data_IF_069524112429
#
_entry.id   IF_069524112429
#
_cell.length_a   1.000
_cell.length_b   1.000
_cell.length_c   1.000
_cell.angle_alpha   90.00
_cell.angle_beta   90.00
_cell.angle_gamma   90.00
#
_symmetry.space_group_name_H-M   'P 1'
#
loop_
_entity.id
_entity.type
_entity.pdbx_description
1 polymer ?
#
# COMPACT_ATOMS: atom_id res chain seq x y z
N UNK A 1 -25.53 -15.27 -2.16
CA UNK A 1 -23.92 -14.46 -1.74
C UNK A 1 -24.32 -13.24 -0.79
N UNK A 2 -24.15 -12.18 -1.01
CA UNK A 2 -24.75 -10.91 -0.43
C UNK A 2 -25.50 -10.89 0.14
N UNK A 3 -26.84 -10.88 -0.64
CA UNK A 3 -28.07 -10.97 0.38
C UNK A 3 -28.04 -12.19 1.85
N UNK A 4 -27.26 -13.28 1.50
CA UNK A 4 -27.40 -14.09 2.44
C UNK A 4 -26.33 -13.81 3.86
N UNK A 5 -25.25 -13.11 3.14
CA UNK A 5 -24.36 -12.45 4.11
C UNK A 5 -24.67 -11.85 4.97
N UNK A 6 -25.68 -10.74 4.73
CA UNK A 6 -25.91 -9.81 5.07
C UNK A 6 -26.78 -9.32 6.94
N UNK A 7 -26.96 -10.20 7.27
CA UNK A 7 -27.99 -11.08 9.04
C UNK A 7 -26.47 -10.90 9.30
N UNK A 8 -25.35 -11.74 8.82
CA UNK A 8 -24.24 -11.75 9.72
C UNK A 8 -23.33 -10.19 10.28
N UNK A 9 -23.33 -9.65 9.10
CA UNK A 9 -22.94 -8.06 10.05
C UNK A 9 -23.72 -7.35 10.11
N UNK A 10 -25.11 -7.12 9.63
CA UNK A 10 -25.89 -6.96 10.55
C UNK A 10 -27.15 -7.11 10.88
N UNK A 11 -27.03 -7.55 12.05
CA UNK A 11 -28.00 -8.61 12.88
C UNK A 11 -29.21 -8.04 13.57
N UNK A 12 -29.14 -6.63 13.72
CA UNK A 12 -30.27 -5.36 14.16
C UNK A 12 -30.81 -5.39 12.73
N UNK A 13 -30.50 -5.81 11.75
CA UNK A 13 -31.39 -5.30 10.38
C UNK A 13 -30.35 -4.27 9.30
N UNK A 14 -30.25 -4.34 8.42
CA UNK A 14 -29.47 -3.67 7.69
C UNK A 14 -30.26 -2.02 7.10
N UNK A 15 -29.38 -1.17 7.59
CA UNK A 15 -29.93 0.53 7.06
C UNK A 15 -30.07 0.44 5.83
N UNK A 16 -31.14 1.67 5.60
CA UNK A 16 -31.92 1.68 3.60
C UNK A 16 -30.24 2.50 3.18
N UNK A 17 -29.39 3.38 3.72
CA UNK A 17 -28.22 3.64 3.02
C UNK A 17 -27.29 2.91 2.64
N UNK A 18 -27.04 1.47 3.79
CA UNK A 18 -26.09 0.47 3.11
C UNK A 18 -26.70 -0.49 2.07
N UNK A 19 -28.43 -0.82 1.91
CA UNK A 19 -29.22 -1.47 1.02
C UNK A 19 -28.66 -0.81 -0.62
N UNK A 20 -28.79 0.83 -0.46
CA UNK A 20 -28.79 1.80 -1.38
C UNK A 20 -27.43 1.27 -2.34
N UNK A 21 -26.32 1.67 -0.96
CA UNK A 21 -25.17 1.53 -1.56
C UNK A 21 -24.60 0.06 -1.98
N UNK A 22 -25.18 -0.87 -1.61
CA UNK A 22 -24.30 -2.35 -1.94
C UNK A 22 -25.31 -2.48 -3.12
N UNK A 23 -26.67 -1.78 -3.59
CA UNK A 23 -26.87 -2.00 -5.09
C UNK A 23 -26.28 -1.24 -6.40
N UNK A 24 -25.91 0.06 -5.80
CA UNK A 24 -25.03 0.62 -6.97
C UNK A 24 -23.66 -0.28 -6.65
N UNK A 25 -23.28 -0.75 -5.83
CA UNK A 25 -21.96 -1.41 -6.48
C UNK A 25 -22.22 -2.63 -7.13
N UNK A 26 -22.98 -3.43 -6.76
CA UNK A 26 -23.74 -4.73 -7.66
C UNK A 26 -23.98 -4.19 -8.95
N UNK A 27 -24.68 -3.43 -9.02
CA UNK A 27 -24.75 -2.29 -10.43
C UNK A 27 -23.89 -2.36 -11.61
N UNK A 28 -22.50 -1.82 -10.25
CA UNK A 28 -21.18 -1.57 -10.84
C UNK A 28 -20.62 -2.47 -12.01
N UNK A 29 -20.33 -3.15 -10.51
CA UNK A 29 -19.82 -4.66 -10.45
C UNK A 29 -19.93 -5.70 -11.88
N UNK A 30 -21.53 -5.86 -12.00
CA UNK A 30 -22.02 -6.07 -12.89
C UNK A 30 -21.74 -5.87 -14.00
N UNK A 31 -21.68 -4.10 -14.62
CA UNK A 31 -21.82 -3.73 -15.64
C UNK A 31 -19.91 -4.20 -15.93
N UNK A 32 -18.92 -3.83 -15.33
CA UNK A 32 -17.88 -3.95 -15.39
C UNK A 32 -17.30 -5.66 -15.37
N UNK A 33 -17.68 -6.52 -15.28
CA UNK A 33 -18.07 -7.98 -15.32
C UNK A 33 -16.61 -8.50 -14.56
N UNK A 34 -16.72 -7.52 -13.30
CA UNK A 34 -15.87 -8.23 -12.13
C UNK A 34 -16.68 -8.79 -11.04
N UNK A 35 -17.96 -9.44 -11.64
CA UNK A 35 -18.19 -10.61 -10.42
C UNK A 35 -17.54 -11.96 -10.57
N UNK A 36 -16.87 -12.30 -11.30
CA UNK A 36 -15.82 -13.74 -11.27
C UNK A 36 -14.78 -13.29 -10.54
N UNK A 37 -14.32 -11.70 -10.22
CA UNK A 37 -13.26 -11.30 -9.31
C UNK A 37 -13.55 -11.51 -7.70
N UNK A 38 -14.37 -10.66 -7.41
CA UNK A 38 -15.30 -10.98 -6.25
C UNK A 38 -15.68 -12.06 -5.68
N UNK A 39 -15.45 -13.08 -6.83
CA UNK A 39 -16.26 -14.22 -5.98
C UNK A 39 -15.04 -15.54 -5.95
N UNK A 40 -14.06 -14.88 -6.47
CA UNK A 40 -12.65 -15.96 -6.65
C UNK A 40 -11.78 -15.27 -5.14
N UNK A 41 -11.99 -13.68 -4.85
CA UNK A 41 -11.62 -13.39 -3.58
C UNK A 41 -12.21 -13.85 -2.43
N UNK A 42 -13.52 -13.74 -2.83
CA UNK A 42 -14.51 -14.25 -1.32
C UNK A 42 -14.16 -15.78 -1.02
N UNK A 43 -13.93 -16.54 -2.26
CA UNK A 43 -13.86 -18.29 -1.43
C UNK A 43 -12.55 -18.42 -1.52
N UNK A 44 -11.54 -17.87 -1.47
CA UNK A 44 -10.40 -18.03 -0.72
C UNK A 44 -10.47 -17.17 0.54
N UNK A 45 -11.13 -15.51 0.82
CA UNK A 45 -10.88 -15.34 2.45
C UNK A 45 -12.08 -16.22 3.15
N UNK A 46 -12.94 -16.87 2.46
CA UNK A 46 -14.02 -17.93 3.18
C UNK A 46 -13.26 -19.59 3.90
N UNK A 47 -12.20 -19.57 2.64
CA UNK A 47 -11.38 -20.72 2.73
C UNK A 47 -10.31 -20.28 4.15
N UNK A 48 -9.73 -19.41 4.11
CA UNK A 48 -8.92 -19.38 4.91
C UNK A 48 -9.66 -19.35 6.33
N UNK A 49 -10.65 -18.33 6.29
CA UNK A 49 -11.98 -18.49 7.91
C UNK A 49 -12.45 -19.86 8.05
N UNK A 50 -11.98 -20.76 7.36
CA UNK A 50 -12.99 -22.28 7.54
C UNK A 50 -11.96 -22.66 8.46
N UNK A 51 -10.48 -22.54 8.32
CA UNK A 51 -9.28 -23.13 9.17
C UNK A 51 -8.67 -21.74 10.28
N UNK A 52 -9.76 -20.96 10.55
CA UNK A 52 -9.54 -20.07 11.82
C UNK A 52 -8.43 -19.20 10.95
N UNK A 53 -8.20 -19.06 10.25
CA UNK A 53 -7.03 -17.65 9.83
C UNK A 53 -7.54 -16.70 9.74
N UNK A 54 -6.86 -15.44 10.07
CA UNK A 54 -7.32 -14.28 10.32
C UNK A 54 -6.91 -13.73 9.20
N UNK A 55 -8.00 -13.29 8.06
CA UNK A 55 -7.26 -12.77 7.00
C UNK A 55 -7.75 -11.04 7.13
N UNK A 56 -7.77 -10.15 6.62
CA UNK A 56 -7.92 -8.79 5.98
C UNK A 56 -7.57 -8.11 5.18
N UNK A 57 -8.79 -7.50 4.29
CA UNK A 57 -8.65 -6.93 3.05
C UNK A 57 -8.07 -5.41 3.28
N UNK A 58 -7.33 -4.74 1.96
CA UNK A 58 -6.60 -3.70 2.15
C UNK A 58 -6.54 -2.69 1.39
N UNK A 59 -6.26 -1.69 1.04
CA UNK A 59 -6.55 -1.09 0.04
C UNK A 59 -7.85 -0.49 -0.20
N UNK A 60 -7.95 -0.09 -1.37
CA UNK A 60 -9.19 0.28 -2.09
C UNK A 60 -10.36 -0.50 -1.72
N UNK A 61 -10.12 -1.71 -1.41
CA UNK A 61 -11.15 -3.12 -0.89
C UNK A 61 -11.96 -2.48 0.48
N UNK A 62 -11.36 -1.83 1.28
CA UNK A 62 -12.01 -1.40 2.06
C UNK A 62 -13.16 -0.15 2.00
N UNK A 63 -13.65 0.11 1.07
CA UNK A 63 -14.29 1.42 0.30
C UNK A 63 -15.46 0.89 -0.10
N UNK A 64 -15.68 -0.75 0.05
CA UNK A 64 -16.57 -1.52 -0.41
C UNK A 64 -17.51 -1.96 0.60
N UNK A 65 -18.94 -1.74 0.38
CA UNK A 65 -19.94 -2.70 1.12
C UNK A 65 -19.90 -4.20 0.67
N UNK A 66 -19.72 -4.30 -0.20
CA UNK A 66 -19.85 -5.97 -0.81
C UNK A 66 -18.39 -6.42 -0.17
N UNK A 67 -17.71 -6.36 -0.17
CA UNK A 67 -16.43 -6.49 0.42
C UNK A 67 -16.33 -6.50 2.13
N UNK A 68 -17.25 -5.60 2.75
CA UNK A 68 -17.25 -5.74 4.09
C UNK A 68 -18.64 -7.16 4.56
N UNK A 69 -19.77 -7.00 3.81
CA UNK A 69 -20.84 -8.09 4.01
C UNK A 69 -20.34 -9.54 3.34
N UNK A 70 -19.51 -9.59 2.37
CA UNK A 70 -18.44 -10.80 2.43
C UNK A 70 -17.02 -11.10 3.29
N UNK A 71 -17.25 -10.58 4.21
CA UNK A 71 -16.40 -10.40 5.11
C UNK A 71 -14.89 -10.57 4.70
N UNK A 72 -14.51 -10.16 3.53
CA UNK A 72 -13.39 -9.72 3.27
C UNK A 72 -12.51 -8.89 4.37
N UNK A 73 -13.49 -7.79 4.23
CA UNK A 73 -13.11 -6.33 5.21
C UNK A 73 -13.84 -6.75 6.63
N UNK A 74 -12.92 -5.95 7.54
CA UNK A 74 -13.35 -5.71 8.73
C UNK A 74 -14.37 -4.71 9.04
N UNK A 75 -14.69 -3.09 8.04
CA UNK A 75 -14.53 -2.14 8.43
C UNK A 75 -15.79 -1.59 7.30
N UNK A 76 -16.90 -1.22 8.34
CA UNK A 76 -18.10 -0.81 7.36
C UNK A 76 -17.60 0.92 6.49
N UNK A 77 -17.87 0.99 5.48
CA UNK A 77 -17.04 1.78 4.65
C UNK A 77 -18.51 3.32 4.83
N UNK A 78 -19.93 2.65 4.80
CA UNK A 78 -20.60 3.69 5.42
C UNK A 78 -20.64 4.80 6.49
N UNK A 79 -20.72 3.66 7.30
CA UNK A 79 -20.33 3.98 8.50
C UNK A 79 -18.91 5.47 8.34
N UNK A 80 -18.14 4.80 8.26
CA UNK A 80 -16.80 5.69 7.93
C UNK A 80 -16.81 6.94 6.64
N UNK A 81 -17.73 6.57 5.73
CA UNK A 81 -17.59 8.04 4.36
C UNK A 81 -16.74 7.17 3.59
N UNK A 82 -16.68 6.52 3.32
CA UNK A 82 -15.76 6.05 2.07
C UNK A 82 -15.91 6.47 0.94
N UNK A 83 -15.10 6.31 -0.29
CA UNK A 83 -15.89 6.48 -1.60
C UNK A 83 -15.65 5.80 -1.94
N UNK A 84 -16.78 4.44 -2.58
CA UNK A 84 -16.42 3.01 -3.55
C UNK A 84 -16.19 2.80 -5.01
N UNK A 85 -15.97 4.35 -5.34
CA UNK A 85 -15.59 5.24 -6.77
C UNK A 85 -13.95 5.22 -6.86
N UNK A 86 -13.41 4.82 -5.75
CA UNK A 86 -11.85 5.29 -5.55
C UNK A 86 -11.55 3.64 -5.62
N UNK A 87 -12.11 2.67 -5.68
CA UNK A 87 -12.17 1.44 -5.71
C UNK A 87 -12.67 0.28 -6.90
N UNK A 88 -13.66 1.07 -7.37
CA UNK A 88 -13.91 0.72 -8.79
C UNK A 88 -14.87 2.36 -9.36
N UNK A 89 -14.29 1.92 -11.00
CA UNK A 89 -14.84 3.18 -11.21
C UNK A 89 -14.39 3.07 -13.13
N UNK A 90 -15.89 3.40 -13.13
CA UNK A 90 -16.25 2.84 -14.89
C UNK A 90 -15.04 3.85 -15.83
N UNK A 91 -14.94 5.44 -15.69
CA UNK A 91 -14.31 6.29 -15.98
C UNK A 91 -12.79 5.59 -15.99
N UNK A 92 -11.99 4.89 -14.74
CA UNK A 92 -10.81 5.06 -15.19
C UNK A 92 -10.01 3.66 -16.17
N UNK A 93 -11.21 2.55 -15.89
CA UNK A 93 -11.50 1.50 -16.60
C UNK A 93 -9.93 0.54 -16.23
N UNK A 94 -9.54 0.36 -14.86
CA UNK A 94 -8.48 -0.19 -14.47
C UNK A 94 -9.31 -1.04 -13.75
N UNK A 95 -8.63 -2.41 -13.57
CA UNK A 95 -9.01 -2.98 -13.04
C UNK A 95 -8.96 -3.59 -11.48
N UNK A 96 -9.93 -3.67 -10.23
CA UNK A 96 -9.87 -3.66 -9.38
C UNK A 96 -8.92 -4.14 -8.60
N UNK A 97 -8.08 -3.97 -7.62
CA UNK A 97 -7.46 -4.43 -6.83
C UNK A 97 -7.75 -5.22 -5.32
N UNK A 98 -7.74 -6.29 -5.44
CA UNK A 98 -8.64 -6.62 -4.42
C UNK A 98 -6.95 -7.22 -3.15
N UNK A 99 -6.39 -6.16 -2.59
CA UNK A 99 -5.35 -7.08 -2.02
C UNK A 99 -5.95 -7.77 -0.50
N UNK A 100 -5.56 -9.27 0.01
CA UNK A 100 -6.15 -9.72 1.00
C UNK A 100 -4.39 -10.05 1.83
N UNK A 101 -4.26 -9.51 3.00
CA UNK A 101 -3.56 -9.77 4.03
C UNK A 101 -4.26 -11.03 4.86
N UNK A 102 -2.98 -11.80 5.37
CA UNK A 102 -3.18 -13.26 5.79
C UNK A 102 -2.21 -13.31 6.74
N UNK A 103 -2.57 -14.00 8.30
CA UNK A 103 -1.63 -14.14 8.67
C UNK A 103 -0.26 -14.91 8.28
N UNK A 104 0.90 -14.56 8.90
CA UNK A 104 2.51 -14.84 7.88
C UNK A 104 3.07 -15.83 8.05
N UNK A 105 2.52 -16.63 9.22
CA UNK A 105 2.73 -17.92 9.56
C UNK A 105 1.97 -18.59 8.96
N UNK A 106 0.44 -18.54 8.54
CA UNK A 106 -0.41 -19.80 7.83
C UNK A 106 -0.78 -19.85 6.60
N UNK A 107 -0.23 -18.29 5.99
CA UNK A 107 -0.59 -17.83 4.50
C UNK A 107 0.07 -19.20 3.21
N UNK A 108 0.89 -19.85 3.75
CA UNK A 108 1.08 -21.22 2.69
C UNK A 108 -0.14 -22.08 2.95
N UNK A 109 -0.94 -21.95 4.41
CA UNK A 109 -1.71 -23.17 3.82
C UNK A 109 -2.95 -22.92 2.88
N UNK A 110 -3.17 -21.14 2.33
CA UNK A 110 -3.88 -20.72 1.79
C UNK A 110 -3.35 -20.88 0.57
N UNK A 111 -2.24 -20.31 -0.19
CA UNK A 111 -1.24 -20.59 -1.03
C UNK A 111 -1.55 -22.32 -1.89
N UNK A 112 -1.38 -22.99 -0.97
CA UNK A 112 -1.32 -24.42 -1.48
C UNK A 112 -2.72 -25.19 -1.46
N UNK A 113 -3.46 -23.91 -1.12
CA UNK A 113 -4.93 -24.80 -1.37
C UNK A 113 -5.05 -23.95 -2.66
N UNK A 114 -5.00 -22.55 -3.05
CA UNK A 114 -5.41 -22.03 -4.29
C UNK A 114 -4.72 -22.77 -5.55
N UNK A 115 -3.32 -24.01 -5.29
CA UNK A 115 -2.77 -24.63 -6.29
C UNK A 115 -4.10 -25.74 -6.37
N UNK A 116 -4.27 -26.62 -5.69
CA UNK A 116 -5.15 -27.48 -5.54
C UNK A 116 -6.84 -26.83 -5.86
N UNK A 117 -7.40 -26.09 -5.36
CA UNK A 117 -8.40 -25.61 -5.83
C UNK A 117 -8.40 -24.96 -7.65
N UNK A 118 -7.74 -24.39 -8.16
CA UNK A 118 -7.50 -24.38 -8.87
C UNK A 118 -6.39 -24.74 -10.55
N UNK A 119 -5.98 -25.86 -9.75
CA UNK A 119 -5.00 -26.31 -10.30
C UNK A 119 -3.87 -25.65 -10.88
N UNK A 120 -2.27 -26.13 -10.87
CA UNK A 120 -1.01 -25.84 -10.65
C UNK A 120 -0.99 -25.19 -12.01
N UNK A 121 -1.52 -25.67 -13.51
CA UNK A 121 -1.55 -24.93 -14.27
C UNK A 121 -2.50 -24.10 -14.68
N UNK A 122 -3.05 -23.27 -13.87
CA UNK A 122 -3.86 -22.17 -14.07
C UNK A 122 -4.00 -21.02 -12.70
N UNK A 123 -2.69 -21.68 -12.03
CA UNK A 123 -2.50 -20.43 -10.89
C UNK A 123 -1.02 -20.74 -10.99
N UNK A 124 -0.28 -19.56 -10.43
CA UNK A 124 1.04 -19.43 -10.29
C UNK A 124 1.37 -17.88 -9.66
N UNK A 125 2.26 -17.55 -9.24
CA UNK A 125 2.86 -16.28 -8.11
C UNK A 125 3.28 -15.68 -9.80
N UNK A 126 3.50 -13.64 -9.26
CA UNK A 126 4.38 -13.21 -10.24
C UNK A 126 5.74 -13.48 -9.89
N UNK A 127 6.75 -13.10 -11.01
CA UNK A 127 7.58 -13.05 -10.99
C UNK A 127 7.89 -11.67 -9.77
N UNK A 128 9.46 -11.22 -9.25
CA UNK A 128 9.96 -10.36 -9.24
C UNK A 128 11.62 -10.11 -9.99
N UNK A 129 11.56 -9.18 -10.56
CA UNK A 129 12.91 -8.61 -11.23
C UNK A 129 13.85 -7.84 -10.36
N UNK A 130 14.56 -8.95 -9.50
CA UNK A 130 15.59 -7.75 -9.02
C UNK A 130 16.56 -7.15 -9.76
N UNK A 131 16.65 -5.95 -9.58
CA UNK A 131 18.03 -5.22 -10.74
C UNK A 131 19.00 -4.56 -9.52
N UNK A 132 20.20 -4.43 -9.93
CA UNK A 132 21.37 -3.79 -9.93
C UNK A 132 20.79 -2.47 -8.71
N UNK A 133 20.87 -2.65 -7.74
CA UNK A 133 20.77 -0.98 -7.29
C UNK A 133 22.23 -0.53 -6.54
N UNK A 134 22.58 1.11 -6.16
CA UNK A 134 23.97 0.89 -6.46
C UNK A 134 25.16 0.27 -5.71
N UNK A 135 24.05 0.21 -4.03
CA UNK A 135 25.36 -0.82 -3.61
C UNK A 135 25.57 -1.96 -3.73
N UNK A 136 24.66 -2.72 -4.24
CA UNK A 136 25.08 -3.89 -4.92
C UNK A 136 25.96 -3.66 -6.39
N UNK A 137 25.63 -2.78 -7.57
CA UNK A 137 26.60 -2.89 -8.13
C UNK A 137 27.84 -2.82 -8.06
N UNK A 138 28.31 -1.91 -6.97
CA UNK A 138 29.44 -1.32 -6.35
C UNK A 138 30.11 -2.70 -5.78
N UNK A 139 29.78 -3.37 -5.22
CA UNK A 139 29.89 -4.64 -4.49
C UNK A 139 30.38 -5.79 -5.64
N UNK A 140 29.60 -6.01 -6.36
CA UNK A 140 29.77 -7.26 -7.32
C UNK A 140 30.65 -6.91 -8.75
N UNK A 141 30.60 -5.58 -8.80
CA UNK A 141 31.91 -5.01 -9.95
C UNK A 141 33.01 -4.78 -9.15
N UNK A 142 33.28 -4.54 -7.75
CA UNK A 142 34.59 -4.01 -7.32
C UNK A 142 35.13 -5.44 -6.86
N UNK A 143 33.98 -6.44 -6.40
CA UNK A 143 34.36 -7.70 -6.41
C UNK A 143 35.60 -8.56 -8.02
N UNK A 144 34.56 -8.10 -8.96
CA UNK A 144 35.43 -8.78 -10.00
C UNK A 144 36.37 -8.09 -10.89
N UNK A 145 36.70 -6.80 -10.44
CA UNK A 145 38.32 -5.81 -10.55
C UNK A 145 39.14 -6.19 -9.71
N UNK A 146 38.58 -7.32 -8.48
CA UNK A 146 39.42 -7.85 -7.49
C UNK A 146 39.60 -6.73 -6.10
N UNK A 147 38.62 -6.13 -6.00
CA UNK A 147 39.19 -5.28 -4.88
C UNK A 147 38.85 -5.50 -3.79
N UNK A 148 39.65 -5.74 -2.57
CA UNK A 148 39.07 -6.22 -1.12
C UNK A 148 37.34 -6.44 -0.96
N UNK A 149 37.32 -6.74 0.09
CA UNK A 149 35.94 -7.30 0.51
C UNK A 149 35.11 -5.53 1.01
N UNK A 150 36.30 -5.53 2.42
CA UNK A 150 36.09 -4.16 3.10
C UNK A 150 35.94 -2.84 2.27
N UNK A 151 37.15 -2.87 1.44
CA UNK A 151 36.86 -2.06 0.72
C UNK A 151 35.59 -1.86 0.20
N UNK A 152 35.07 -2.85 -1.20
CA UNK A 152 34.05 -2.68 -1.94
C UNK A 152 32.75 -2.26 -0.23
N UNK A 153 32.68 -3.22 0.81
CA UNK A 153 31.70 -2.76 1.75
C UNK A 153 31.85 -1.08 2.01
N UNK A 154 32.62 -0.44 2.02
CA UNK A 154 32.89 0.77 2.43
C UNK A 154 32.54 1.64 1.30
N UNK A 155 32.89 1.09 0.19
CA UNK A 155 32.12 2.02 -0.80
C UNK A 155 30.94 1.86 -1.64
N UNK A 156 30.15 0.50 -1.28
CA UNK A 156 28.88 0.46 -1.39
C UNK A 156 27.86 1.52 -0.05
N UNK A 157 28.39 1.28 1.22
CA UNK A 157 27.99 2.39 2.56
C UNK A 157 27.91 3.78 2.25
N UNK A 158 29.11 4.10 1.83
CA UNK A 158 29.34 5.77 1.71
C UNK A 158 29.41 6.45 0.48
N UNK A 159 29.46 5.45 -0.55
CA UNK A 159 29.27 5.92 -2.36
C UNK A 159 28.25 5.57 -3.18
N UNK A 160 27.53 4.63 -2.36
CA UNK A 160 26.18 4.17 -3.40
C UNK A 160 24.87 5.17 -3.44
N UNK A 161 24.69 6.01 -2.05
CA UNK A 161 23.56 6.91 -2.21
C UNK A 161 23.95 7.93 -3.29
N UNK A 162 25.08 8.15 -3.47
CA UNK A 162 26.34 9.36 -4.14
C UNK A 162 26.46 8.98 -5.70
N UNK A 163 26.58 7.74 -5.92
CA UNK A 163 26.91 7.57 -7.39
C UNK A 163 26.92 8.08 -9.10
N UNK A 164 25.76 8.61 -8.94
CA UNK A 164 24.95 9.85 -9.65
C UNK A 164 25.30 11.04 -10.09
N UNK A 165 26.01 11.41 -8.60
CA UNK A 165 26.19 12.51 -8.76
C UNK A 165 28.12 12.87 -8.34
N UNK A 166 28.29 13.71 -9.56
CA UNK A 166 30.15 13.64 -9.27
C UNK A 166 30.49 14.10 -8.48
N UNK A 167 30.22 15.09 -8.15
CA UNK A 167 30.86 16.53 -7.01
C UNK A 167 30.09 15.77 -5.27
N UNK A 168 29.31 15.80 -5.49
CA UNK A 168 28.83 14.85 -3.96
C UNK A 168 29.56 13.17 -3.73
N UNK A 169 29.82 12.45 -5.08
CA UNK A 169 30.83 11.73 -5.26
C UNK A 169 32.49 11.83 -4.89
N UNK A 170 32.87 12.64 -5.54
CA UNK A 170 34.30 13.07 -4.70
C UNK A 170 34.66 13.35 -3.75
N UNK A 171 33.44 14.47 -3.09
CA UNK A 171 33.70 14.61 -1.36
C UNK A 171 33.12 13.72 -0.84
N UNK A 172 32.41 12.36 -0.94
CA UNK A 172 32.49 11.24 -0.26
C UNK A 172 33.51 10.10 -0.22
N UNK A 173 33.97 10.04 -1.34
CA UNK A 173 35.51 9.34 -1.44
C UNK A 173 36.62 9.64 -0.75
N UNK A 174 36.69 11.58 -0.84
CA UNK A 174 37.96 11.89 -0.15
C UNK A 174 37.52 11.65 1.59
N UNK A 175 36.09 11.77 2.17
CA UNK A 175 35.72 12.01 3.86
C UNK A 175 36.39 10.18 3.73
N UNK A 176 36.72 8.86 2.98
CA UNK A 176 36.89 7.51 3.20
C UNK A 176 38.35 7.28 2.43
N UNK A 177 39.21 8.87 2.37
CA UNK A 177 40.22 8.62 1.83
C UNK A 177 40.42 7.14 0.62
N UNK A 178 39.72 7.67 -0.54
CA UNK A 178 39.70 7.32 -1.46
C UNK A 178 40.63 8.04 -2.45
N UNK A 179 41.33 7.27 -3.36
CA UNK A 179 42.14 8.19 -4.26
C UNK A 179 41.28 7.69 -5.59
N UNK A 180 40.22 8.54 -6.37
CA UNK A 180 39.22 8.31 -7.40
C UNK A 180 39.71 8.05 -8.79
N UNK A 181 41.41 8.32 -8.56
CA UNK A 181 42.27 8.68 -9.77
C UNK A 181 42.42 6.77 -9.76
N UNK A 182 42.74 5.95 -8.65
CA UNK A 182 43.08 4.74 -9.07
C UNK A 182 42.40 3.96 -10.19
N UNK A 183 42.85 3.50 -10.76
CA UNK A 183 42.61 3.04 -11.92
C UNK A 183 40.94 1.61 -11.88
N UNK A 184 41.77 1.05 -10.93
CA UNK A 184 40.90 -0.14 -10.48
C UNK A 184 39.35 0.70 -9.59
N UNK A 185 39.80 1.87 -8.51
CA UNK A 185 38.47 2.28 -8.15
C UNK A 185 37.94 3.21 -9.70
N UNK A 186 38.58 3.95 -10.14
CA UNK A 186 37.64 4.45 -11.23
C UNK A 186 36.89 3.49 -12.37
N UNK A 187 37.41 2.70 -12.92
CA UNK A 187 36.86 1.90 -13.34
C UNK A 187 35.60 0.87 -12.94
N UNK A 188 35.45 0.12 -11.55
CA UNK A 188 34.57 -0.01 -10.37
C UNK A 188 33.50 1.11 -10.42
N UNK A 189 33.80 2.55 -10.41
CA UNK A 189 32.93 3.35 -10.24
C UNK A 189 31.97 3.50 -11.56
N UNK A 190 32.97 3.51 -12.77
CA UNK A 190 32.46 3.49 -14.19
C UNK A 190 31.57 2.40 -14.25
N UNK A 191 31.53 1.36 -14.35
CA UNK A 191 31.22 0.43 -14.65
C UNK A 191 30.13 -0.36 -13.49
N UNK A 192 29.99 0.30 -12.21
CA UNK A 192 29.32 -0.01 -11.62
C UNK A 192 28.20 1.04 -11.67
N UNK A 193 28.04 2.04 -12.23
CA UNK A 193 27.07 2.86 -12.83
C UNK A 193 26.46 2.25 -13.91
N UNK A 194 27.02 1.95 -15.04
CA UNK A 194 26.54 1.42 -16.36
C UNK A 194 25.48 -0.47 -15.85
N UNK A 195 25.98 -0.96 -15.01
CA UNK A 195 25.38 -1.68 -14.47
C UNK A 195 23.73 -1.44 -13.34
N UNK A 196 23.83 -0.39 -12.97
CA UNK A 196 22.66 0.12 -12.21
C UNK A 196 21.07 0.18 -13.04
N UNK A 197 20.50 -0.42 -12.34
CA UNK A 197 19.02 -1.22 -13.52
C UNK A 197 18.85 -1.97 -14.23
N UNK A 198 20.23 -3.07 -14.47
CA UNK A 198 20.49 -4.35 -15.45
C UNK A 198 19.54 -5.18 -14.44
N UNK A 199 18.36 -5.90 -14.75
CA UNK A 199 18.51 -6.97 -14.24
C UNK A 199 19.26 -8.24 -13.93
N UNK A 200 19.01 -8.75 -12.99
CA UNK A 200 20.22 -9.58 -12.24
C UNK A 200 19.60 -10.95 -11.50
N UNK A 201 18.29 -11.15 -11.23
CA UNK A 201 17.67 -12.25 -11.05
C UNK A 201 15.87 -12.05 -11.08
N UNK A 202 15.20 -13.32 -11.51
CA UNK A 202 14.11 -13.43 -11.09
C UNK A 202 13.87 -13.79 -9.65
N UNK A 203 12.97 -13.13 -8.77
CA UNK A 203 12.40 -13.32 -7.46
C UNK A 203 11.00 -13.80 -7.55
N UNK A 204 10.92 -14.29 -5.85
CA UNK A 204 9.81 -14.81 -6.13
C UNK A 204 8.48 -13.39 -5.58
N UNK A 205 7.28 -13.13 -6.15
CA UNK A 205 6.54 -12.13 -5.84
C UNK A 205 5.80 -12.39 -4.15
N UNK A 206 6.39 -12.07 -3.04
CA UNK A 206 5.26 -12.09 -2.17
C UNK A 206 4.53 -12.49 -1.90
N UNK A 207 3.39 -11.87 -2.60
CA UNK A 207 2.01 -12.69 -2.44
C UNK A 207 0.96 -12.75 -3.68
N UNK A 208 1.63 -12.27 -5.18
CA UNK A 208 0.99 -11.83 -5.74
C UNK A 208 0.51 -13.20 -7.00
N UNK A 209 -0.73 -13.28 -6.89
CA UNK A 209 -1.22 -14.61 -7.29
C UNK A 209 -1.94 -14.07 -8.86
N UNK A 210 -1.12 -14.91 -9.74
CA UNK A 210 -1.60 -14.77 -11.20
C UNK A 210 -3.08 -16.15 -11.04
N UNK A 211 -4.32 -15.93 -11.60
CA UNK A 211 -5.38 -16.91 -11.74
C UNK A 211 -5.96 -16.46 -13.39
N UNK A 212 -5.68 -17.89 -13.85
CA UNK A 212 -6.07 -17.88 -15.50
C UNK A 212 -7.40 -19.05 -16.14
N UNK A 213 -7.83 -19.06 -16.86
CA UNK A 213 -9.18 -19.43 -17.26
C UNK A 213 -8.18 -20.76 -18.29
N UNK A 214 -7.33 -20.42 -19.30
CA UNK A 214 -6.54 -20.86 -19.79
C UNK A 214 -5.34 -21.25 -19.21
N UNK A 215 -4.18 -22.61 -19.83
CA UNK A 215 -3.65 -22.39 -19.15
C UNK A 215 -2.36 -21.52 -19.13
N UNK A 216 -1.50 -21.13 -17.65
CA UNK A 216 -0.50 -20.39 -17.69
C UNK A 216 1.06 -20.95 -18.91
N UNK A 217 1.02 -22.60 -18.76
CA UNK A 217 2.17 -22.70 -19.77
C UNK A 217 1.98 -22.75 -21.23
N UNK A 218 1.15 -22.33 -21.92
CA UNK A 218 0.34 -21.55 -22.83
C UNK A 218 0.76 -20.30 -23.03
N UNK A 219 0.53 -19.00 -22.17
CA UNK A 219 0.89 -18.23 -22.14
C UNK A 219 1.92 -17.31 -21.77
N UNK A 220 3.10 -17.93 -21.08
CA UNK A 220 4.05 -18.03 -20.31
C UNK A 220 4.82 -18.59 -19.45
N UNK A 221 6.09 -18.85 -19.92
CA UNK A 221 7.00 -19.63 -19.19
C UNK A 221 6.61 -19.82 -17.80
N UNK A 222 7.35 -20.91 -17.13
CA UNK A 222 6.30 -21.14 -15.23
C UNK A 222 7.33 -21.83 -15.09
N UNK A 223 8.36 -21.31 -13.89
CA UNK A 223 9.21 -22.30 -13.31
C UNK A 223 9.04 -22.47 -12.01
N UNK A 224 9.90 -23.69 -11.14
CA UNK A 224 9.49 -23.59 -10.13
C UNK A 224 10.36 -22.63 -9.19
N UNK A 225 10.05 -22.66 -8.31
CA UNK A 225 10.88 -21.71 -7.01
C UNK A 225 11.73 -22.36 -6.08
N UNK A 226 12.52 -21.69 -5.53
CA UNK A 226 13.07 -22.26 -4.13
C UNK A 226 13.14 -22.90 -3.47
N UNK A 227 11.37 -22.28 -3.15
CA UNK A 227 10.48 -22.86 -2.40
C UNK A 227 9.55 -23.87 -2.60
N UNK A 228 9.57 -25.52 -1.78
CA UNK A 228 9.03 -26.71 -2.63
C UNK A 228 7.10 -25.53 -2.69
N UNK A 229 7.14 -27.22 -3.70
CA UNK A 229 5.45 -26.88 -3.83
C UNK A 229 5.22 -25.14 -4.46
N UNK A 230 5.99 -23.99 -4.72
CA UNK A 230 5.74 -22.67 -5.48
C UNK A 230 6.04 -22.75 -6.74
N UNK A 231 5.42 -21.97 -7.68
CA UNK A 231 5.75 -21.68 -9.13
C UNK A 231 5.87 -20.01 -9.43
N UNK A 232 6.21 -19.73 -10.10
CA UNK A 232 6.13 -17.80 -10.79
C UNK A 232 6.29 -18.03 -12.14
N UNK A 233 5.32 -17.59 -12.52
CA UNK A 233 5.57 -17.16 -14.12
C UNK A 233 6.87 -15.70 -14.33
N UNK A 234 7.51 -16.15 -15.37
CA UNK A 234 8.36 -15.05 -15.93
C UNK A 234 8.48 -13.55 -15.79
N UNK A 235 6.57 -12.52 -15.97
CA UNK A 235 6.22 -11.96 -16.04
C UNK A 235 6.05 -11.31 -14.29
N UNK A 236 6.42 -10.03 -14.44
CA UNK A 236 6.20 -8.98 -13.32
C UNK A 236 5.12 -8.35 -12.90
N UNK A 237 5.17 -7.91 -11.83
CA UNK A 237 3.67 -7.39 -11.58
C UNK A 237 3.19 -6.06 -12.90
N UNK A 238 4.31 -5.38 -13.84
CA UNK A 238 3.69 -4.61 -14.38
C UNK A 238 3.88 -5.08 -15.60
N UNK A 239 4.39 -6.42 -16.09
CA UNK A 239 3.96 -6.92 -16.97
C UNK A 239 2.20 -7.43 -17.24
N UNK A 240 2.12 -8.13 -16.10
CA UNK A 240 0.36 -8.73 -15.61
C UNK A 240 -0.81 -7.54 -15.82
N UNK A 241 -0.18 -6.57 -15.35
CA UNK A 241 -0.45 -4.90 -15.08
C UNK A 241 -1.20 -4.78 -16.79
N UNK A 242 0.22 -4.80 -17.48
CA UNK A 242 -0.48 -3.91 -18.74
C UNK A 242 -1.00 -5.24 -19.59
N UNK A 243 -0.84 -6.49 -19.78
CA UNK A 243 -1.33 -7.51 -19.64
C UNK A 243 -3.14 -7.83 -19.66
N UNK A 244 -3.37 -7.17 -18.27
CA UNK A 244 -4.36 -7.20 -17.86
C UNK A 244 -4.97 -8.17 -17.11
N UNK A 245 -3.96 -9.40 -16.56
CA UNK A 245 -4.63 -10.53 -16.18
C UNK A 245 -4.77 -10.12 -14.85
N UNK A 246 -6.03 -11.28 -14.41
CA UNK A 246 -6.60 -10.63 -12.83
C UNK A 246 -5.48 -10.94 -11.79
N UNK A 247 -5.29 -10.75 -10.74
CA UNK A 247 -4.34 -11.14 -9.98
C UNK A 247 -5.14 -10.78 -8.04
N UNK A 248 -4.81 -11.65 -7.67
CA UNK A 248 -4.88 -11.86 -6.10
C UNK A 248 -3.82 -11.44 -4.86
N UNK A 249 -3.71 -11.17 -4.81
CA UNK A 249 -2.65 -10.52 -3.51
C UNK A 249 -3.21 -11.15 -2.08
N UNK A 250 -2.29 -12.20 -2.08
CA UNK A 250 -2.22 -13.47 -0.66
C UNK A 250 -0.74 -12.64 0.04
N UNK A 251 -1.24 -11.92 0.97
CA UNK A 251 0.35 -11.33 1.45
C UNK A 251 0.01 -11.65 2.79
N UNK A 252 1.42 -11.64 3.60
CA UNK A 252 1.60 -11.99 5.24
C UNK A 252 2.03 -11.62 5.71
N UNK A 253 0.78 -10.76 6.70
CA UNK A 253 1.15 -9.43 7.72
C UNK A 253 1.47 -10.36 9.14
N UNK A 254 2.51 -9.92 9.96
CA UNK A 254 2.83 -10.93 11.19
C UNK A 254 1.73 -10.43 12.39
N UNK A 255 1.29 -9.14 12.61
CA UNK A 255 0.29 -8.63 13.34
C UNK A 255 -1.08 -9.27 13.26
N UNK A 256 -1.08 -10.02 12.05
CA UNK A 256 -2.33 -10.83 12.39
C UNK A 256 -2.73 -11.91 12.88
N UNK A 257 -1.31 -12.23 12.78
CA UNK A 257 -0.67 -13.79 13.68
C UNK A 257 -0.82 -13.31 15.23
N UNK A 258 -0.47 -12.06 15.41
CA UNK A 258 -0.14 -11.63 16.98
C UNK A 258 -1.77 -11.17 17.00
N UNK A 259 -2.81 -10.75 16.93
CA UNK A 259 -4.00 -10.75 16.89
C UNK A 259 -4.95 -11.83 17.21
N UNK A 260 -4.57 -12.55 16.51
CA UNK A 260 -4.92 -14.15 16.68
C UNK A 260 -4.44 -15.00 18.24
N UNK A 261 -3.48 -15.13 18.45
CA UNK A 261 -2.91 -15.04 19.61
C UNK A 261 -3.60 -14.34 21.20
N UNK A 262 -3.50 -12.93 20.53
CA UNK A 262 -4.78 -12.42 21.41
C UNK A 262 -5.82 -12.64 21.74
N UNK A 263 -6.56 -13.04 20.89
CA UNK A 263 -7.51 -13.71 20.23
C UNK A 263 -8.04 -15.02 21.80
N UNK A 264 -6.79 -15.73 20.85
CA UNK A 264 -7.23 -16.97 21.86
C UNK A 264 -6.88 -17.11 23.12
N UNK A 265 -5.88 -16.04 23.89
CA UNK A 265 -5.51 -15.90 25.38
C UNK A 265 -6.46 -15.11 25.97
N UNK A 266 -7.62 -14.53 25.43
CA UNK A 266 -9.01 -14.04 25.55
C UNK A 266 -10.21 -14.96 25.86
N UNK A 267 -9.71 -16.20 25.01
CA UNK A 267 -10.93 -17.51 24.95
C UNK A 267 -10.10 -18.15 26.18
N UNK A 268 -9.13 -18.50 26.09
CA UNK A 268 -8.50 -20.01 26.89
C UNK A 268 -8.44 -19.17 28.39
N UNK A 269 -8.33 -18.32 28.91
CA UNK A 269 -8.15 -17.34 30.47
C UNK A 269 -9.61 -16.55 30.75
N UNK A 270 -10.21 -16.14 30.11
CA UNK A 270 -11.67 -15.30 30.14
C UNK A 270 -13.14 -15.70 29.82
N UNK A 271 -12.82 -16.68 28.79
CA UNK A 271 -13.91 -17.55 27.77
C UNK A 271 -14.37 -16.50 26.99
N UNK A 272 -13.31 -15.12 26.22
CA UNK A 272 -14.34 -14.30 25.56
C UNK A 272 -13.75 -14.19 24.34
N UNK A 273 -14.70 -14.85 23.72
CA UNK A 273 -14.16 -15.28 22.24
C UNK A 273 -14.50 -13.95 21.31
N UNK A 274 -13.65 -13.68 20.81
CA UNK A 274 -13.42 -12.55 19.90
C UNK A 274 -12.92 -12.37 18.40
N UNK A 275 -13.19 -11.69 17.34
CA UNK A 275 -12.65 -11.42 16.07
C UNK A 275 -12.29 -10.24 16.14
N UNK A 276 -12.06 -9.42 14.75
CA UNK A 276 -11.42 -8.67 14.42
C UNK A 276 -12.62 -7.57 14.67
N UNK A 277 -13.77 -8.08 13.84
CA UNK A 277 -15.09 -7.37 13.61
C UNK A 277 -15.75 -7.15 14.66
N UNK A 278 -15.65 -7.93 15.93
CA UNK A 278 -16.10 -7.31 17.36
C UNK A 278 -15.40 -7.20 18.19
N UNK A 279 -14.23 -6.33 17.39
CA UNK A 279 -13.57 -5.22 18.66
C UNK A 279 -14.32 -3.86 18.82
N UNK A 280 -14.51 -3.12 19.58
CA UNK A 280 -15.19 -2.54 20.12
C UNK A 280 -14.69 -1.05 19.87
N UNK A 281 -15.83 0.02 18.98
CA UNK A 281 -14.88 1.16 18.29
C UNK A 281 -14.82 1.94 19.60
N UNK A 282 -14.04 3.11 19.31
CA UNK A 282 -13.72 4.34 20.13
C UNK A 282 -13.46 4.09 21.23
N UNK A 283 -12.70 2.89 21.79
CA UNK A 283 -12.19 2.99 23.49
C UNK A 283 -11.11 4.07 23.93
N UNK A 284 -11.64 4.78 24.91
CA UNK A 284 -11.10 6.43 25.63
C UNK A 284 -9.37 5.45 26.00
N UNK A 285 -9.84 4.09 26.00
CA UNK A 285 -8.27 4.13 26.84
C UNK A 285 -6.96 3.84 26.18
N UNK A 286 -7.32 2.75 25.10
CA UNK A 286 -6.66 3.08 23.79
C UNK A 286 -6.19 4.32 23.39
N UNK A 287 -7.16 5.10 23.40
CA UNK A 287 -7.17 6.67 22.76
C UNK A 287 -5.55 7.02 23.74
N UNK A 288 -5.87 7.13 25.29
CA UNK A 288 -5.13 7.47 26.35
C UNK A 288 -3.96 6.60 26.63
N UNK A 289 -3.73 5.46 26.14
CA UNK A 289 -2.76 5.17 25.49
C UNK A 289 -1.49 5.99 24.62
N UNK A 290 -2.53 5.49 23.30
CA UNK A 290 -2.03 6.59 21.96
C UNK A 290 -1.14 7.64 21.72
N UNK A 291 -2.02 8.52 22.73
CA UNK A 291 -2.00 9.85 22.99
C UNK A 291 -0.45 9.81 24.12
N UNK A 292 0.27 8.97 24.68
CA UNK A 292 1.25 9.06 25.56
C UNK A 292 2.37 8.37 25.28
N UNK A 293 2.09 8.36 23.24
CA UNK A 293 3.13 7.75 22.84
C UNK A 293 3.61 6.25 23.13
N UNK A 294 2.29 5.85 24.33
CA UNK A 294 2.58 4.33 24.69
C UNK A 294 2.27 3.35 23.61
N UNK A 295 3.36 3.57 22.59
CA UNK A 295 3.05 2.69 21.30
C UNK A 295 3.93 1.83 20.65
N UNK A 296 5.10 0.83 21.82
CA UNK A 296 5.89 0.13 21.25
C UNK A 296 5.05 -0.83 20.86
N UNK A 297 5.39 -1.80 19.79
CA UNK A 297 4.54 -2.77 19.27
C UNK A 297 3.21 -2.75 18.69
N UNK A 298 3.03 -1.60 18.69
CA UNK A 298 1.45 -0.61 17.79
C UNK A 298 1.93 -0.59 16.27
N UNK A 299 0.97 -1.32 15.58
CA UNK A 299 1.23 -1.35 14.25
C UNK A 299 1.18 -0.70 14.15
N UNK A 300 2.06 0.72 12.95
CA UNK A 300 2.53 1.34 11.53
C UNK A 300 2.40 2.95 13.10
N UNK A 301 2.17 3.04 14.42
CA UNK A 301 2.23 4.20 15.07
C UNK A 301 3.37 3.70 16.31
N UNK A 302 4.52 2.97 15.51
CA UNK A 302 5.40 2.47 16.84
C UNK A 302 6.83 3.28 16.22
N UNK A 303 7.11 4.33 15.14
CA UNK A 303 8.49 4.31 14.78
C UNK A 303 8.50 5.97 15.68
N UNK A 304 9.72 6.38 16.31
CA UNK A 304 10.22 7.55 16.73
C UNK A 304 9.19 8.44 15.98
N UNK A 305 9.41 8.69 14.51
CA UNK A 305 8.26 9.76 13.95
C UNK A 305 7.27 9.80 14.39
N UNK A 306 6.12 8.99 14.18
CA UNK A 306 4.90 8.93 15.22
C UNK A 306 4.98 8.55 16.50
N UNK A 307 6.01 8.76 17.21
CA UNK A 307 5.72 8.48 18.69
C UNK A 307 5.93 10.03 19.12
N UNK A 308 6.72 10.33 18.20
CA UNK A 308 7.16 12.40 18.70
C UNK A 308 5.90 12.74 18.05
N UNK A 309 4.92 12.59 17.47
CA UNK A 309 3.98 12.75 16.90
C UNK A 309 2.45 13.32 18.18
N UNK A 310 2.28 11.66 18.30
CA UNK A 310 1.08 11.47 19.57
C UNK A 310 0.81 12.41 19.67
N UNK A 311 1.85 12.35 20.78
CA UNK A 311 1.36 13.61 21.98
C UNK A 311 1.00 14.73 22.26
N UNK A 312 1.05 15.66 20.76
CA UNK A 312 0.81 16.73 19.82
C UNK A 312 -0.52 16.43 19.34
N UNK A 313 -0.01 15.45 18.66
CA UNK A 313 -1.75 15.54 17.98
C UNK A 313 -3.15 14.93 19.16
N UNK A 314 -2.47 13.66 20.15
CA UNK A 314 -3.49 13.56 21.15
C UNK A 314 -4.93 12.92 20.59
N UNK A 315 -4.51 11.96 20.27
CA UNK A 315 -5.52 11.10 18.60
C UNK A 315 -7.39 11.44 19.62
N UNK A 316 -8.27 11.25 19.51
CA UNK A 316 -9.31 11.27 20.69
C UNK A 316 -10.56 9.99 19.71
N UNK A 317 -10.15 10.04 18.46
CA UNK A 317 -11.31 9.45 17.46
C UNK A 317 -10.42 8.56 16.23
N UNK A 318 -10.93 7.31 15.74
CA UNK A 318 -10.37 6.61 14.60
C UNK A 318 -9.97 7.38 13.95
N UNK A 319 -10.33 9.02 13.45
CA UNK A 319 -10.20 9.43 11.75
C UNK A 319 -8.63 9.98 12.60
N UNK A 320 -8.88 10.69 13.91
CA UNK A 320 -7.17 11.42 14.42
C UNK A 320 -6.09 10.39 13.81
N UNK A 321 -6.43 8.80 14.14
CA UNK A 321 -5.63 7.75 13.79
C UNK A 321 -5.25 7.89 12.39
N UNK A 322 -5.99 8.12 11.68
CA UNK A 322 -6.11 7.78 10.33
C UNK A 322 -5.45 8.92 9.43
N UNK A 323 -5.37 10.12 10.29
CA UNK A 323 -4.19 11.57 10.24
C UNK A 323 -3.03 11.23 10.80
N UNK A 324 -2.93 10.97 11.72
CA UNK A 324 -1.47 10.55 11.92
C UNK A 324 -0.61 10.05 11.22
N UNK A 325 -1.33 8.45 10.60
CA UNK A 325 -0.63 8.04 9.94
C UNK A 325 -0.63 8.04 8.26
N UNK A 326 -1.45 9.70 8.13
CA UNK A 326 -1.12 10.10 7.03
C UNK A 326 -0.18 10.90 6.67
N UNK A 327 0.05 12.07 8.13
CA UNK A 327 0.79 13.68 7.66
C UNK A 327 2.26 13.26 8.18
N UNK A 328 2.58 11.98 9.01
CA UNK A 328 4.09 11.47 9.00
C UNK A 328 4.54 10.65 8.03
N UNK A 329 4.47 11.56 6.89
CA UNK A 329 5.19 10.74 5.50
C UNK A 329 5.77 11.69 5.17
N UNK A 330 7.03 11.34 4.48
CA UNK A 330 7.92 12.36 3.39
C UNK A 330 6.88 13.66 2.60
N UNK A 331 6.01 13.05 2.29
CA UNK A 331 4.79 14.42 1.03
C UNK A 331 4.65 15.07 1.77
N UNK A 332 3.89 14.78 2.91
CA UNK A 332 3.18 15.90 4.13
C UNK A 332 4.27 16.69 4.62
N UNK A 333 5.12 16.02 5.23
CA UNK A 333 6.74 16.68 5.52
C UNK A 333 7.43 17.71 4.86
N UNK A 334 7.44 17.46 3.71
CA UNK A 334 7.98 18.01 2.51
C UNK A 334 7.29 19.18 2.03
N UNK A 335 6.55 19.17 2.09
CA UNK A 335 5.28 19.70 1.57
C UNK A 335 4.75 21.14 2.98
N UNK A 336 5.42 21.09 3.96
CA UNK A 336 5.18 21.63 5.00
C UNK A 336 3.68 21.77 5.99
N UNK A 337 3.02 20.81 5.58
CA UNK A 337 1.10 20.32 6.26
C UNK A 337 1.84 20.10 7.59
N UNK A 338 2.24 19.65 7.88
CA UNK A 338 2.37 19.05 9.46
C UNK A 338 2.67 20.42 10.46
N UNK A 339 3.19 21.36 10.11
CA UNK A 339 2.79 22.31 11.32
C UNK A 339 1.66 23.00 11.45
N UNK A 340 1.12 23.72 10.08
CA UNK A 340 -0.25 24.31 10.29
C UNK A 340 -1.33 22.90 10.40
N UNK A 341 -1.25 22.12 10.09
CA UNK A 341 -2.35 21.21 10.62
C UNK A 341 -2.34 21.29 12.68
N UNK A 342 -0.85 20.87 13.56
CA UNK A 342 -0.67 21.11 14.54
C UNK A 342 -0.94 22.25 15.25
N UNK A 343 -0.64 23.23 14.82
CA UNK A 343 -0.93 24.65 15.12
C UNK A 343 -3.02 24.72 15.49
N UNK A 344 -3.04 24.55 14.35
CA UNK A 344 -4.60 24.46 14.57
C UNK A 344 -5.67 23.39 15.14
N UNK A 345 -4.85 22.30 15.33
CA UNK A 345 -5.33 21.28 16.33
C UNK A 345 -5.22 21.56 17.80
N UNK A 346 -4.00 22.72 18.30
CA UNK A 346 -3.55 23.05 19.67
C UNK A 346 -4.28 24.04 19.67
N UNK A 347 -5.28 24.42 18.75
CA UNK A 347 -5.80 26.14 18.73
C UNK A 347 -5.01 27.24 19.00
N UNK A 348 -3.63 26.84 18.41
CA UNK A 348 -2.96 28.29 18.20
C UNK A 348 -3.34 28.92 16.94
N UNK A 349 -4.32 28.62 15.88
CA UNK A 349 -4.33 29.39 14.56
C UNK A 349 -5.65 28.62 14.48
N UNK A 350 -6.72 29.13 13.80
CA UNK A 350 -7.85 29.00 13.80
C UNK A 350 -7.95 28.38 12.27
N UNK A 351 -8.50 27.58 11.72
CA UNK A 351 -8.65 26.82 10.51
C UNK A 351 -9.20 27.99 9.52
N UNK A 352 -8.28 27.60 8.55
CA UNK A 352 -9.11 28.72 7.42
C UNK A 352 -9.57 27.88 6.05
N UNK A 353 -10.99 27.84 5.46
CA UNK A 353 -11.46 27.44 4.79
C UNK A 353 -12.46 28.59 4.54
N UNK A 354 -11.85 28.99 2.90
CA UNK A 354 -12.59 30.39 2.47
C UNK A 354 -13.76 30.12 1.93
N UNK A 355 -14.39 28.74 1.62
CA UNK A 355 -15.57 28.92 1.42
C UNK A 355 -16.45 27.32 1.94
N UNK A 356 -17.44 27.45 1.89
CA UNK A 356 -18.23 26.20 2.68
C UNK A 356 -18.08 24.88 1.74
N UNK A 357 -17.86 25.38 0.31
CA UNK A 357 -16.99 23.48 -0.60
C UNK A 357 -16.14 23.65 0.05
N UNK A 358 -15.47 24.42 0.26
CA UNK A 358 -13.86 23.76 0.70
C UNK A 358 -14.16 23.48 2.23
N UNK A 359 -14.79 24.22 3.23
CA UNK A 359 -15.30 23.51 4.53
C UNK A 359 -15.53 21.88 4.02
N UNK A 360 -16.77 21.66 3.28
CA UNK A 360 -17.05 20.21 3.06
C UNK A 360 -15.59 19.17 3.30
N UNK A 361 -14.68 19.85 1.87
CA UNK A 361 -13.58 19.01 1.66
C UNK A 361 -12.31 18.68 2.55
N UNK A 362 -12.12 20.09 3.51
CA UNK A 362 -10.74 20.15 3.89
C UNK A 362 -11.31 20.27 5.82
N UNK A 363 -12.36 20.40 6.24
CA UNK A 363 -12.62 20.42 7.49
C UNK A 363 -12.60 19.73 8.40
N UNK A 364 -12.99 18.88 8.18
CA UNK A 364 -11.61 17.09 8.82
C UNK A 364 -10.51 17.24 8.96
N UNK A 365 -9.93 18.04 8.13
CA UNK A 365 -8.37 18.09 8.14
C UNK A 365 -7.44 19.36 8.76
N UNK A 366 -8.92 20.13 8.90
CA UNK A 366 -8.54 21.93 9.57
C UNK A 366 -8.25 22.54 8.46
N UNK A 367 -8.49 22.40 7.15
CA UNK A 367 -8.26 23.71 6.28
C UNK A 367 -6.73 22.97 5.61
N UNK A 368 -6.68 21.74 6.13
CA UNK A 368 -5.11 21.22 5.37
C UNK A 368 -4.61 20.05 4.42
N UNK A 369 -4.80 20.07 3.32
CA UNK A 369 -4.98 18.79 2.26
C UNK A 369 -4.44 17.65 2.79
N UNK A 370 -4.41 16.60 3.64
CA UNK A 370 -3.82 16.01 3.54
C UNK A 370 -3.77 14.51 3.28
N UNK A 371 -4.72 14.31 2.46
CA UNK A 371 -5.42 13.28 1.60
C UNK A 371 -4.81 14.00 0.25
N UNK A 372 -4.41 12.75 -0.69
CA UNK A 372 -4.49 12.89 -2.17
C UNK A 372 -5.99 13.49 -2.97
N UNK A 373 -6.98 12.86 -2.27
CA UNK A 373 -7.83 12.89 -3.04
C UNK A 373 -8.73 14.56 -2.64
N UNK A 374 -8.17 14.88 -1.25
CA UNK A 374 -8.45 16.58 -1.02
C UNK A 374 -8.27 17.57 -1.80
N UNK A 375 -6.67 17.14 -2.43
CA UNK A 375 -5.78 18.26 -2.99
C UNK A 375 -6.51 17.75 -4.37
N UNK A 376 -7.05 16.74 -5.12
CA UNK A 376 -8.07 16.45 -5.93
C UNK A 376 -9.62 17.26 -5.78
N UNK A 377 -9.72 17.11 -4.90
CA UNK A 377 -11.33 17.85 -4.79
C UNK A 377 -11.40 19.55 -5.01
N UNK A 378 -9.86 20.01 -4.26
CA UNK A 378 -9.49 21.40 -4.26
C UNK A 378 -8.99 21.75 -5.50
N UNK A 379 -8.51 21.09 -5.88
CA UNK A 379 -8.05 21.36 -7.86
C UNK A 379 -8.96 21.70 -8.78
N UNK A 380 -10.21 20.49 -8.79
CA UNK A 380 -11.35 20.52 -9.28
C UNK A 380 -12.22 21.34 -8.78
N UNK A 381 -12.50 22.33 -7.82
CA UNK A 381 -12.87 22.93 -7.23
C UNK A 381 -12.45 24.37 -7.27
N UNK A 382 -11.19 24.21 -7.20
CA UNK A 382 -10.71 25.92 -6.98
C UNK A 382 -10.26 25.99 -8.77
N UNK A 383 -9.56 25.15 -9.29
CA UNK A 383 -8.50 25.33 -10.78
C UNK A 383 -9.36 25.19 -11.84
N UNK A 384 -11.14 24.61 -11.43
CA UNK A 384 -11.48 24.02 -12.14
C UNK A 384 -11.66 22.67 -13.26
N UNK A 385 -10.58 21.92 -13.08
CA UNK A 385 -9.94 21.12 -13.39
C UNK A 385 -11.43 20.06 -13.32
N UNK A 386 -11.38 19.50 -14.78
CA UNK A 386 -12.12 17.60 -15.03
C UNK A 386 -11.55 17.20 -14.02
N UNK A 387 -12.73 15.96 -13.79
CA UNK A 387 -12.38 14.49 -12.95
C UNK A 387 -10.88 14.04 -13.47
N UNK A 388 -11.02 13.93 -14.60
CA UNK A 388 -9.91 13.23 -15.47
C UNK A 388 -8.76 13.99 -15.50
N UNK A 389 -8.52 14.61 -15.45
CA UNK A 389 -7.28 15.75 -15.14
C UNK A 389 -6.90 16.09 -13.91
N UNK A 390 -7.50 15.97 -12.96
CA UNK A 390 -7.30 15.63 -11.45
C UNK A 390 -6.56 14.82 -11.07
N UNK A 391 -7.14 12.99 -11.77
CA UNK A 391 -6.45 11.63 -11.47
C UNK A 391 -4.98 12.40 -12.46
N UNK A 392 -4.52 13.13 -13.59
CA UNK A 392 -3.10 12.90 -14.33
C UNK A 392 -2.76 14.17 -13.17
N UNK A 393 -2.84 15.07 -12.88
CA UNK A 393 -2.15 15.44 -12.33
C UNK A 393 -1.86 15.10 -10.83
N UNK A 394 -3.03 14.03 -9.64
CA UNK A 394 -2.59 13.09 -8.90
C UNK A 394 -1.43 11.87 -9.32
N UNK A 395 -1.43 11.30 -11.01
CA UNK A 395 -0.18 10.44 -11.24
C UNK A 395 0.81 11.23 -11.50
N UNK A 396 1.18 12.73 -11.84
CA UNK A 396 1.75 13.37 -12.09
C UNK A 396 3.03 13.71 -11.33
N UNK A 397 2.19 13.57 -9.81
CA UNK A 397 2.78 14.17 -8.47
C UNK A 397 3.25 12.67 -7.86
N UNK A 398 2.87 11.68 -8.37
CA UNK A 398 3.41 10.74 -7.75
C UNK A 398 4.55 9.75 -8.61
N UNK A 399 4.71 10.20 -9.75
CA UNK A 399 5.54 10.29 -10.71
C UNK A 399 6.81 11.28 -10.87
N UNK A 400 6.45 12.34 -10.58
CA UNK A 400 7.74 13.07 -9.60
C UNK A 400 8.90 12.76 -8.96
N UNK A 401 8.53 11.81 -8.23
CA UNK A 401 9.52 10.66 -7.12
C UNK A 401 10.59 10.24 -8.57
N UNK A 402 10.42 9.92 -9.63
CA UNK A 402 11.29 9.17 -10.13
C UNK A 402 11.73 9.77 -11.77
N UNK A 403 11.26 11.17 -12.05
CA UNK A 403 11.25 11.50 -13.33
C UNK A 403 12.14 13.11 -13.27
N UNK A 404 11.61 13.37 -12.31
CA UNK A 404 12.04 15.15 -11.56
C UNK A 404 12.03 16.35 -12.23
N UNK A 405 10.81 15.95 -13.12
CA UNK A 405 10.09 17.15 -14.37
C UNK A 405 8.46 16.62 -14.43
N UNK A 406 7.80 18.02 -14.31
CA UNK A 406 6.52 18.13 -14.60
C UNK A 406 6.28 17.86 -15.88
N UNK A 407 5.36 17.29 -16.40
CA UNK A 407 4.74 17.42 -17.70
C UNK A 407 4.94 18.48 -18.53
N UNK A 408 5.49 17.94 -20.02
CA UNK A 408 4.90 19.53 -20.61
C UNK A 408 3.59 19.97 -20.85
N UNK A 409 3.49 21.09 -20.32
CA UNK A 409 2.13 21.77 -20.34
C UNK A 409 1.69 22.36 -18.74
N UNK A 410 2.24 21.85 -17.94
CA UNK A 410 1.91 22.17 -16.48
C UNK A 410 1.67 23.96 -16.06
N UNK A 411 2.08 24.51 -16.64
CA UNK A 411 2.14 26.08 -16.64
C UNK A 411 1.86 27.02 -17.65
N UNK A 412 1.16 26.69 -18.45
CA UNK A 412 -0.04 27.49 -19.60
C UNK A 412 -1.14 27.74 -18.75
N UNK A 413 -1.57 27.83 -17.18
CA UNK A 413 -2.83 27.65 -16.98
C UNK A 413 -3.13 28.97 -15.84
N UNK A 414 -1.68 29.17 -15.24
CA UNK A 414 -1.70 29.86 -14.33
C UNK A 414 -1.05 31.30 -14.53
N UNK A 415 -1.45 32.07 -15.30
CA UNK A 415 -1.15 33.35 -15.31
C UNK A 415 -2.24 33.74 -16.57
N UNK A 416 -3.02 34.19 -15.92
CA UNK A 416 -4.40 35.20 -16.11
C UNK A 416 -5.76 34.89 -15.35
N UNK A 417 -5.58 35.55 -14.48
CA UNK A 417 -6.68 36.65 -14.11
C UNK A 417 -6.43 36.71 -12.42
#
# INVERSE_FOLDING_TARGET
MVREALPRRYPAGTPKSVLAQIKHELDLIGRLDYAPYFLTVNTIVQYARSLGIVCQGRGSAANSAVCYVLAVTAIDPVRSGLLFERFVSAERNEPPDIDVDFESDRREEVIQWIYRRYGRSHAALCATVMRYQPRGALREVGKVLGLADDLTAQMAKHLGSVLDDPDLLQARAQEINLDLRDRRLALTLHLARQLIGFPRQLGTHPGGFVLTRDRLDELVPVQPTAMEDRQIITWDKDDIDVLRFMKVDILGLGMLGCLRRCFELLDDRFGIRMDIAAIPPEDARTYAMISRADTLGTFQIESRAQMSMLPRLKPKTFYDLVVQVAIVRPGPIQGDMVHPYLRRREGLEDPDCPSPALEAILGKTLGVPLFQEQAMQVAIHCAGFTPGEADQLRRSMATFKFTGLPPPGFLRHSIST
#
